data_IF_004705347481
#
_entry.id   IF_004705347481
#
_cell.length_a   1.000
_cell.length_b   1.000
_cell.length_c   1.000
_cell.angle_alpha   90.00
_cell.angle_beta   90.00
_cell.angle_gamma   90.00
#
_symmetry.space_group_name_H-M   'P 1'
#
loop_
_entity.id
_entity.type
_entity.pdbx_description
1 polymer ?
#
# COMPACT_ATOMS: atom_id res chain seq x y z
N UNK A 1 12.14 4.87 -25.24
CA UNK A 1 11.97 4.01 -24.66
C UNK A 1 10.60 4.22 -24.04
N UNK A 2 9.76 3.39 -23.84
CA UNK A 2 8.24 3.41 -23.15
C UNK A 2 8.38 3.51 -22.14
N UNK A 3 8.23 4.76 -21.00
CA UNK A 3 8.39 4.62 -19.94
C UNK A 3 7.11 3.27 -19.53
N UNK A 4 7.58 2.25 -19.03
CA UNK A 4 6.69 1.69 -18.44
C UNK A 4 5.11 2.10 -17.30
N UNK A 5 4.23 2.10 -17.66
CA UNK A 5 3.16 2.69 -16.59
C UNK A 5 3.73 1.92 -14.74
N UNK A 6 3.74 2.70 -14.25
CA UNK A 6 4.16 2.57 -13.16
C UNK A 6 2.71 2.10 -11.99
N UNK A 7 2.65 1.17 -11.46
CA UNK A 7 1.24 0.85 -10.61
C UNK A 7 1.04 1.18 -9.24
N UNK A 8 0.42 1.49 -8.58
CA UNK A 8 0.45 2.27 -7.55
C UNK A 8 -0.23 0.86 -6.94
N UNK A 9 0.65 0.52 -5.49
CA UNK A 9 0.35 -0.74 -4.70
C UNK A 9 -0.09 0.25 -3.48
N UNK A 10 -0.96 -0.95 -2.75
CA UNK A 10 -2.02 -0.55 -2.05
C UNK A 10 -1.83 -1.63 -0.60
N UNK A 11 -1.89 -1.37 0.63
CA UNK A 11 -1.79 -2.40 1.64
C UNK A 11 -3.41 -1.77 1.90
N UNK A 12 -4.87 -2.65 1.98
CA UNK A 12 -6.34 -1.54 2.43
C UNK A 12 -6.77 -2.77 3.20
N UNK A 13 -6.29 -3.41 4.67
CA UNK A 13 -7.14 -3.87 5.55
C UNK A 13 -8.07 -3.08 6.40
N UNK A 14 -7.77 -1.95 6.66
CA UNK A 14 -8.76 -1.24 6.85
C UNK A 14 -10.13 -0.02 6.18
N UNK A 15 -11.20 0.58 6.88
CA UNK A 15 -12.15 1.03 5.71
C UNK A 15 -11.55 2.31 5.64
N UNK A 16 -10.13 3.06 5.59
CA UNK A 16 -9.66 4.39 5.42
C UNK A 16 -9.28 3.64 3.82
N UNK A 17 -8.17 2.37 3.86
CA UNK A 17 -7.56 1.93 2.99
C UNK A 17 -8.80 1.52 1.55
N UNK A 18 -9.92 1.04 2.19
CA UNK A 18 -11.16 0.78 1.31
C UNK A 18 -11.61 2.18 0.52
N UNK A 19 -11.72 3.10 1.20
CA UNK A 19 -12.24 4.61 0.70
C UNK A 19 -11.17 4.65 -0.63
N UNK A 20 -9.57 4.61 -0.10
CA UNK A 20 -8.73 4.91 -1.12
C UNK A 20 -8.85 4.68 -2.29
N UNK A 21 -9.21 3.24 -2.24
CA UNK A 21 -8.94 2.20 -3.14
C UNK A 21 -10.31 2.89 -4.24
N UNK A 22 -11.55 3.00 -3.39
CA UNK A 22 -12.73 3.88 -4.49
C UNK A 22 -12.25 4.96 -5.28
N UNK A 23 -11.07 5.92 -4.31
CA UNK A 23 -11.02 7.06 -5.16
C UNK A 23 -10.07 6.80 -6.25
N UNK A 24 -9.14 5.85 -6.37
CA UNK A 24 -8.40 5.56 -7.13
C UNK A 24 -8.84 4.93 -8.71
N UNK A 25 -9.62 3.93 -8.07
CA UNK A 25 -11.51 3.79 -9.00
C UNK A 25 -11.42 4.95 -9.63
N UNK A 26 -12.39 5.66 -9.12
CA UNK A 26 -12.97 7.23 -9.55
C UNK A 26 -12.10 7.71 -10.49
N UNK A 27 -10.97 7.82 -10.45
CA UNK A 27 -10.14 8.51 -10.91
C UNK A 27 -9.20 7.98 -12.35
N UNK A 28 -9.55 6.67 -12.31
CA UNK A 28 -9.01 5.51 -13.25
C UNK A 28 -7.80 5.54 -13.00
N UNK A 29 -6.97 5.67 -11.92
CA UNK A 29 -5.73 5.68 -11.94
C UNK A 29 -5.54 3.95 -11.47
N UNK A 30 -4.07 3.38 -12.15
CA UNK A 30 -3.87 2.08 -12.48
C UNK A 30 -3.40 1.61 -10.62
N UNK A 31 -3.67 0.42 -9.74
CA UNK A 31 -3.48 -0.14 -8.93
C UNK A 31 -3.69 -0.70 -9.32
N UNK A 32 -2.72 -2.10 -7.82
CA UNK A 32 -2.66 -3.07 -7.57
C UNK A 32 -2.99 -3.22 -5.75
N UNK A 33 -3.10 -4.47 -5.91
CA UNK A 33 -3.20 -4.10 -3.61
C UNK A 33 -2.47 -5.50 -2.79
N UNK A 34 -1.58 -5.12 -2.45
CA UNK A 34 -1.09 -6.51 -1.37
C UNK A 34 -2.00 -6.65 -0.30
N UNK A 35 -2.01 -8.13 -0.41
CA UNK A 35 -2.59 -8.94 0.88
C UNK A 35 -1.67 -10.19 1.75
N UNK A 36 -1.97 -10.74 2.69
CA UNK A 36 -1.35 -12.30 3.65
C UNK A 36 -2.06 -13.05 3.69
N UNK A 37 -3.49 -12.86 3.31
CA UNK A 37 -4.55 -13.89 3.56
C UNK A 37 -5.23 -13.78 2.51
N UNK A 38 -6.24 -14.86 2.11
CA UNK A 38 -7.29 -15.18 1.39
C UNK A 38 -8.68 -14.01 1.53
N UNK A 39 -9.05 -14.24 2.95
CA UNK A 39 -10.09 -13.61 3.21
C UNK A 39 -9.95 -11.90 2.37
N UNK A 40 -8.71 -11.32 3.11
CA UNK A 40 -8.86 -9.84 2.39
C UNK A 40 -8.10 -9.89 1.06
N UNK A 41 -7.86 -10.89 0.16
CA UNK A 41 -7.88 -10.72 -1.01
C UNK A 41 -9.36 -11.15 -1.41
N UNK A 42 -10.44 -11.63 -0.80
CA UNK A 42 -11.76 -12.13 -1.20
C UNK A 42 -12.61 -10.80 -1.00
N UNK A 43 -12.13 -9.84 -0.17
CA UNK A 43 -12.84 -8.34 0.48
C UNK A 43 -12.02 -7.57 -0.71
N UNK A 44 -10.70 -7.83 -1.23
CA UNK A 44 -10.40 -6.61 -1.76
C UNK A 44 -10.96 -6.90 -3.03
N UNK A 45 -11.13 -8.47 -3.90
CA UNK A 45 -11.88 -8.48 -4.69
C UNK A 45 -13.14 -8.02 -5.43
N UNK A 46 -13.97 -7.87 -4.63
CA UNK A 46 -15.44 -7.59 -4.09
C UNK A 46 -15.71 -6.06 -4.03
N UNK A 47 -14.61 -5.20 -4.07
CA UNK A 47 -14.08 -3.76 -4.09
C UNK A 47 -13.30 -3.67 -5.67
N UNK A 48 -13.47 -4.53 -5.90
CA UNK A 48 -12.89 -4.24 -7.77
C UNK A 48 -11.57 -4.13 -7.66
N UNK A 49 -10.63 -4.81 -6.80
CA UNK A 49 -9.52 -4.58 -7.18
C UNK A 49 -9.10 -5.76 -8.17
N UNK A 50 -8.06 -5.14 -8.99
CA UNK A 50 -8.49 -7.01 -10.37
C UNK A 50 -6.68 -7.31 -10.11
N UNK A 51 -5.64 -6.51 -9.80
CA UNK A 51 -4.18 -6.63 -9.56
C UNK A 51 -4.48 -7.07 -8.21
N UNK A 52 -3.59 -8.53 -7.47
CA UNK A 52 -3.69 -8.51 -6.32
C UNK A 52 -2.54 -8.76 -6.37
N UNK A 53 -1.03 -8.86 -5.03
CA UNK A 53 -0.04 -9.60 -4.46
C UNK A 53 -0.04 -10.49 -3.42
N UNK A 54 -0.86 -11.45 -3.34
CA UNK A 54 -0.61 -12.11 -2.25
C UNK A 54 1.01 -12.28 -1.51
N UNK A 55 1.42 -12.12 -0.18
CA UNK A 55 2.39 -12.67 0.06
C UNK A 55 2.35 -13.23 1.44
N UNK A 56 3.37 -13.95 1.49
CA UNK A 56 3.82 -14.28 2.62
C UNK A 56 5.07 -13.63 3.40
N UNK A 57 4.30 -12.89 4.88
CA UNK A 57 4.60 -11.92 5.24
C UNK A 57 6.07 -12.35 6.45
N UNK A 58 6.16 -13.67 6.63
CA UNK A 58 6.77 -14.64 7.85
C UNK A 58 8.11 -15.17 6.52
N UNK A 59 8.04 -15.50 5.47
CA UNK A 59 8.91 -15.91 4.53
C UNK A 59 9.91 -14.85 3.67
N UNK A 60 11.27 -14.48 4.53
CA UNK A 60 11.48 -13.30 3.46
C UNK A 60 12.32 -13.77 1.94
N UNK A 61 12.57 -14.60 2.13
CA UNK A 61 12.69 -15.75 0.90
C UNK A 61 11.54 -15.79 -0.45
N UNK A 62 10.39 -15.69 -0.19
CA UNK A 62 9.18 -15.90 -0.47
C UNK A 62 8.63 -14.57 -1.81
N UNK A 63 8.74 -13.93 -0.98
CA UNK A 63 9.15 -12.07 -1.39
C UNK A 63 9.38 -11.97 -3.06
N UNK A 64 8.72 -12.72 -3.90
CA UNK A 64 9.00 -12.61 -5.39
C UNK A 64 7.90 -10.92 -5.88
N UNK A 65 9.23 -10.31 -6.81
CA UNK A 65 9.11 -9.07 -7.20
C UNK A 65 7.95 -9.24 -8.36
N UNK A 66 6.84 -8.33 -7.94
CA UNK A 66 5.56 -8.41 -9.19
C UNK A 66 6.34 -7.95 -10.78
N UNK A 67 5.60 -8.93 -11.45
CA UNK A 67 6.11 -8.64 -12.85
C UNK A 67 6.01 -7.22 -13.51
N UNK A 68 5.40 -6.51 -12.71
CA UNK A 68 5.10 -4.95 -13.37
C UNK A 68 5.84 -3.83 -12.26
N UNK A 69 6.17 -2.82 -13.24
CA UNK A 69 7.26 -1.96 -12.00
C UNK A 69 5.95 -1.39 -10.84
N UNK A 70 6.56 -1.59 -9.99
CA UNK A 70 6.11 -1.23 -8.48
C UNK A 70 5.99 0.69 -8.33
N UNK A 71 5.07 1.54 -7.83
CA UNK A 71 5.36 2.66 -8.41
C UNK A 71 5.14 3.18 -6.95
N UNK A 72 4.59 4.06 -6.61
CA UNK A 72 3.98 4.59 -5.19
C UNK A 72 3.44 3.56 -4.33
N UNK A 73 3.45 3.36 -3.23
CA UNK A 73 3.16 2.41 -2.03
C UNK A 73 2.11 3.27 -0.86
N UNK A 74 0.83 2.77 -1.08
CA UNK A 74 0.30 2.98 0.37
C UNK A 74 0.18 2.01 1.57
N UNK A 75 0.52 2.26 2.65
CA UNK A 75 0.54 1.13 3.38
C UNK A 75 -0.46 1.80 4.47
N UNK A 76 -1.89 1.27 4.54
CA UNK A 76 -2.53 1.52 5.63
C UNK A 76 -2.74 0.46 6.81
N UNK A 77 -2.29 1.09 8.35
CA UNK A 77 -1.56 0.39 9.54
C UNK A 77 -3.19 -0.37 9.87
N UNK A 78 -3.04 -1.72 10.05
CA UNK A 78 -3.55 -2.47 10.48
C UNK A 78 -2.99 -3.14 12.31
N UNK A 79 -1.88 -3.48 12.20
CA UNK A 79 -0.71 -3.43 13.34
C UNK A 79 0.51 -3.47 13.15
N UNK A 80 1.58 -2.94 13.84
CA UNK A 80 3.01 -2.01 13.54
C UNK A 80 3.19 -3.16 13.20
N UNK A 81 3.33 -5.19 13.57
CA UNK A 81 4.58 -5.62 12.95
C UNK A 81 3.62 -5.87 11.69
N UNK A 82 2.74 -6.58 10.94
CA UNK A 82 2.41 -6.20 9.49
C UNK A 82 3.10 -5.06 8.78
N UNK A 83 2.96 -4.19 9.31
CA UNK A 83 2.84 -2.80 8.45
C UNK A 83 4.54 -2.53 8.15
N UNK A 84 5.43 -3.18 9.13
CA UNK A 84 6.81 -3.08 9.38
C UNK A 84 7.22 -4.31 8.07
N UNK A 85 6.80 -5.06 8.49
CA UNK A 85 6.75 -6.22 7.47
C UNK A 85 6.56 -6.02 6.18
N UNK A 86 5.60 -5.21 5.50
CA UNK A 86 5.07 -4.78 4.57
C UNK A 86 6.11 -3.57 3.95
N UNK A 87 6.22 -3.07 4.69
CA UNK A 87 7.12 -1.86 4.47
C UNK A 87 8.86 -2.16 3.66
N UNK A 88 9.16 -3.62 4.73
CA UNK A 88 10.56 -4.00 4.32
C UNK A 88 10.59 -4.87 2.78
N UNK A 89 9.15 -5.43 2.07
CA UNK A 89 8.87 -6.08 1.52
C UNK A 89 8.58 -5.07 0.47
N UNK A 90 7.53 -3.93 0.37
CA UNK A 90 7.88 -3.25 -0.49
C UNK A 90 8.66 -1.96 -1.37
N UNK A 91 10.04 -1.75 -0.05
CA UNK A 91 11.17 -1.37 0.04
C UNK A 91 12.10 -2.27 -0.90
N UNK A 92 12.02 -3.46 -0.90
CA UNK A 92 12.88 -4.32 -2.16
C UNK A 92 12.14 -4.24 -3.33
N UNK A 93 11.08 -4.00 -3.72
CA UNK A 93 10.05 -3.79 -5.38
C UNK A 93 10.41 -2.39 -5.42
N UNK A 94 10.57 -1.33 -5.09
CA UNK A 94 10.50 0.21 -5.52
C UNK A 94 11.26 0.85 -4.17
N UNK A 95 11.63 1.95 -5.28
CA UNK A 95 12.42 3.52 -4.77
C UNK A 95 11.79 4.54 -4.42
N UNK A 96 10.19 3.72 -5.22
CA UNK A 96 9.56 5.34 -4.81
C UNK A 96 8.90 5.29 -3.89
N UNK A 97 8.46 6.71 -3.40
CA UNK A 97 7.77 7.18 -2.22
C UNK A 97 6.41 6.34 -1.73
N UNK A 98 7.49 5.54 -0.23
CA UNK A 98 6.03 4.95 0.61
C UNK A 98 5.33 5.91 1.68
N UNK A 99 3.89 5.57 1.08
CA UNK A 99 3.44 5.97 3.05
C UNK A 99 2.89 5.53 3.55
N UNK A 100 2.82 5.46 5.25
CA UNK A 100 2.40 5.16 6.18
C UNK A 100 0.92 5.58 6.58
N UNK A 101 -0.22 5.35 6.12
CA UNK A 101 -1.43 5.77 7.15
C UNK A 101 -1.78 5.25 8.49
N UNK A 102 -1.90 5.81 9.32
CA UNK A 102 -2.13 5.25 10.54
C UNK A 102 -3.05 6.16 11.61
N UNK A 103 -3.67 5.29 12.31
CA UNK A 103 -4.59 5.91 13.50
C UNK A 103 -4.23 5.73 14.61
N UNK A 104 -3.20 4.92 14.91
CA UNK A 104 -2.60 4.21 16.36
C UNK A 104 -0.94 5.48 16.97
N UNK A 105 -1.04 5.82 18.10
CA UNK A 105 0.15 6.38 18.70
C UNK A 105 1.71 5.67 18.56
N UNK A 106 1.34 5.11 17.38
CA UNK A 106 3.18 4.34 17.27
C UNK A 106 4.05 5.16 17.00
N UNK A 107 5.38 4.69 17.54
CA UNK A 107 6.24 5.75 17.10
C UNK A 107 6.65 6.17 15.62
N UNK A 108 6.56 7.01 15.16
CA UNK A 108 6.55 7.18 13.37
C UNK A 108 7.98 6.93 13.08
N UNK A 109 9.02 7.08 14.24
CA UNK A 109 10.56 6.68 13.47
C UNK A 109 10.93 5.55 13.51
N UNK A 110 9.88 4.27 13.91
CA UNK A 110 10.09 2.60 13.54
C UNK A 110 9.58 2.82 11.71
N UNK A 111 8.49 3.10 11.39
CA UNK A 111 8.45 3.02 9.79
C UNK A 111 8.96 4.30 9.04
N UNK A 112 9.93 5.13 9.69
CA UNK A 112 11.08 5.66 9.03
C UNK A 112 12.15 4.88 8.81
N UNK A 113 12.93 4.56 9.91
CA UNK A 113 13.37 3.58 9.91
C UNK A 113 13.65 2.60 9.21
N UNK A 114 12.61 2.16 8.88
CA UNK A 114 12.23 0.37 7.64
C UNK A 114 11.95 1.55 6.52
N UNK A 115 12.29 2.33 6.35
CA UNK A 115 12.12 2.82 4.52
C UNK A 115 11.01 3.32 4.34
N UNK A 116 9.86 4.06 5.37
CA UNK A 116 8.63 4.79 4.87
C UNK A 116 9.40 6.19 4.67
N UNK A 117 8.65 6.81 3.63
CA UNK A 117 9.03 8.12 2.74
C UNK A 117 8.36 9.17 4.14
N UNK A 118 7.09 8.47 4.11
CA UNK A 118 5.61 9.46 4.95
C UNK A 118 5.19 8.88 6.19
N UNK A 119 4.77 9.52 7.02
CA UNK A 119 4.35 8.54 7.80
C UNK A 119 3.09 9.57 7.92
N UNK A 120 1.69 9.32 7.88
CA UNK A 120 0.61 10.08 8.17
C UNK A 120 -0.58 10.14 9.26
N UNK A 121 -0.67 10.63 9.97
CA UNK A 121 -1.65 10.45 11.09
C UNK A 121 -2.61 11.14 10.95
N UNK A 122 -3.95 9.87 10.62
CA UNK A 122 -5.23 10.53 10.26
C UNK A 122 -6.13 10.21 11.81
N UNK A 123 -6.60 11.28 12.45
CA UNK A 123 -7.77 10.61 13.12
C UNK A 123 -9.11 10.15 12.68
N UNK A 124 -9.26 10.43 11.24
CA UNK A 124 -10.81 10.26 10.55
C UNK A 124 -10.82 8.81 9.61
N UNK A 125 -11.39 8.64 9.06
CA UNK A 125 -11.39 7.80 7.70
C UNK A 125 -11.75 8.59 6.52
N UNK A 126 -11.38 10.31 6.23
CA UNK A 126 -10.89 10.99 5.55
C UNK A 126 -9.63 10.49 5.12
N UNK A 127 -9.64 10.39 3.87
CA UNK A 127 -8.56 10.18 2.99
C UNK A 127 -8.13 10.65 1.68
N UNK A 128 -9.04 11.80 1.27
CA UNK A 128 -8.89 11.79 -0.11
C UNK A 128 -8.11 12.84 -0.21
N UNK A 129 -7.23 13.76 0.56
CA UNK A 129 -6.13 13.93 0.27
C UNK A 129 -5.09 13.45 -0.27
N UNK A 130 -4.59 11.99 -0.01
CA UNK A 130 -4.18 11.22 -0.43
C UNK A 130 -4.12 11.38 -1.99
N UNK A 131 -5.05 11.24 -3.05
CA UNK A 131 -5.69 11.35 -4.06
C UNK A 131 -4.14 12.29 -4.69
N UNK A 132 -4.03 13.09 -4.10
CA UNK A 132 -2.93 14.24 -4.71
C UNK A 132 -1.80 13.85 -4.84
N UNK A 133 -1.38 13.24 -3.36
CA UNK A 133 0.06 12.13 -3.63
C UNK A 133 0.10 10.99 -4.79
N UNK A 134 -1.06 10.27 -5.12
CA UNK A 134 -0.62 9.26 -6.19
C UNK A 134 -1.27 10.29 -7.73
N UNK A 135 -1.15 11.23 -8.26
CA UNK A 135 -1.00 12.25 -8.84
C UNK A 135 -0.06 12.44 -9.45
N UNK A 136 0.86 13.07 -8.35
CA UNK A 136 1.99 13.31 -9.09
C UNK A 136 3.45 12.82 -9.27
N UNK A 137 3.17 12.83 -10.60
CA UNK A 137 4.75 12.48 -11.22
C UNK A 137 5.74 13.34 -11.71
#
# INVERSE_FOLDING_TARGET
MEQEQQTILVSAPNKPGEAFIRQLQFGSIPFAVIVNNKAEQARLQELGAEQIVMVDTNEENTWLLPEWPVGKVFLFENSLTLCCRYIRICRSWTSEPLYVITQSNNPRLIYKGLGANYVIHTNSNEVSFLIHSAHEG
#
